data_IF_302641669596
#
_entry.id   IF_302641669596
#
_cell.length_a   1.000
_cell.length_b   1.000
_cell.length_c   1.000
_cell.angle_alpha   90.00
_cell.angle_beta   90.00
_cell.angle_gamma   90.00
#
_symmetry.space_group_name_H-M   'P 1'
#
loop_
_entity.id
_entity.type
_entity.pdbx_description
1 polymer ?
#
# COMPACT_ATOMS: atom_id res chain seq x y z
N UNK A 1 -34.91 -7.02 23.80
CA UNK A 1 -35.66 -8.08 23.21
C UNK A 1 -34.69 -8.64 22.37
N UNK A 2 -34.26 -9.97 21.47
CA UNK A 2 -33.80 -9.89 20.39
C UNK A 2 -34.56 -10.03 19.33
N UNK A 3 -34.99 -9.96 18.36
CA UNK A 3 -36.30 -10.26 17.38
C UNK A 3 -35.23 -12.00 16.75
N UNK A 4 -36.27 -13.26 16.85
CA UNK A 4 -35.63 -14.23 16.77
C UNK A 4 -35.42 -14.60 15.21
N UNK A 5 -36.22 -13.49 14.41
CA UNK A 5 -36.57 -13.84 13.12
C UNK A 5 -35.20 -12.97 12.55
N UNK A 6 -34.37 -12.39 12.88
CA UNK A 6 -32.66 -11.96 12.91
C UNK A 6 -31.58 -12.84 12.80
N UNK A 7 -32.17 -13.75 12.68
CA UNK A 7 -31.61 -15.16 11.70
C UNK A 7 -30.64 -15.62 11.25
N UNK A 8 -30.47 -16.56 11.40
CA UNK A 8 -29.64 -17.48 10.67
C UNK A 8 -28.81 -16.96 8.91
N UNK A 9 -28.23 -16.63 8.75
CA UNK A 9 -27.13 -15.91 7.48
C UNK A 9 -27.55 -14.53 7.06
N UNK A 10 -28.27 -13.27 8.20
CA UNK A 10 -28.02 -12.03 8.04
C UNK A 10 -27.18 -11.45 8.99
N UNK A 11 -26.16 -10.61 8.65
CA UNK A 11 -25.64 -9.65 9.74
C UNK A 11 -27.33 -8.82 10.19
N UNK A 12 -27.01 -8.65 11.87
CA UNK A 12 -27.93 -7.59 12.68
C UNK A 12 -28.03 -6.10 11.73
N UNK A 13 -29.36 -5.37 12.23
CA UNK A 13 -29.39 -3.93 11.50
C UNK A 13 -28.33 -3.31 12.23
N UNK A 14 -28.05 -2.21 11.34
CA UNK A 14 -27.38 -1.14 12.23
C UNK A 14 -28.10 -0.29 13.30
N UNK A 15 -27.02 0.06 14.30
CA UNK A 15 -27.50 0.79 15.24
C UNK A 15 -28.05 1.95 15.17
N UNK A 16 -28.74 3.58 15.66
CA UNK A 16 -28.52 4.90 14.96
C UNK A 16 -27.51 5.45 16.31
N UNK A 17 -27.25 6.61 15.33
CA UNK A 17 -25.91 7.08 17.04
C UNK A 17 -25.68 8.32 16.13
N UNK A 18 -25.60 9.59 16.54
CA UNK A 18 -25.23 10.79 15.82
C UNK A 18 -23.38 10.82 15.68
N UNK A 19 -23.23 11.24 14.21
CA UNK A 19 -21.64 11.05 14.13
C UNK A 19 -20.88 11.74 15.19
N UNK A 20 -19.74 11.33 15.63
CA UNK A 20 -18.84 11.80 15.94
C UNK A 20 -17.97 13.23 15.79
N UNK A 21 -18.02 14.33 16.56
CA UNK A 21 -17.59 15.99 15.72
C UNK A 21 -16.21 15.32 15.44
N UNK A 22 -15.34 15.72 14.22
CA UNK A 22 -14.30 16.19 14.05
C UNK A 22 -13.69 16.85 14.46
N UNK A 23 -12.57 16.56 14.70
CA UNK A 23 -11.33 17.39 15.19
C UNK A 23 -11.76 18.97 14.59
N UNK A 24 -11.58 20.08 14.78
CA UNK A 24 -11.47 21.27 13.89
C UNK A 24 -10.07 21.31 12.59
N UNK A 25 -10.78 21.45 11.54
CA UNK A 25 -9.80 21.54 10.48
C UNK A 25 -8.68 22.20 10.43
N UNK A 26 -7.45 21.89 11.51
CA UNK A 26 -6.37 22.61 11.24
C UNK A 26 -4.84 21.49 10.70
N UNK A 27 -3.91 22.76 10.41
CA UNK A 27 -2.73 21.70 9.99
C UNK A 27 -2.15 20.74 11.16
N UNK A 28 -2.11 21.30 12.72
CA UNK A 28 -1.83 20.28 13.48
C UNK A 28 -2.53 19.00 13.66
N UNK A 29 -4.36 19.31 13.55
CA UNK A 29 -5.09 18.55 13.37
C UNK A 29 -5.14 16.92 12.21
N UNK A 30 -4.59 17.85 10.91
CA UNK A 30 -4.20 17.07 9.74
C UNK A 30 -3.24 15.99 10.13
N UNK A 31 -2.29 16.15 10.88
CA UNK A 31 -0.85 15.26 11.17
C UNK A 31 -1.59 14.42 11.94
N UNK A 32 -2.34 14.75 13.42
CA UNK A 32 -2.88 14.15 14.10
C UNK A 32 -3.76 13.07 13.56
N UNK A 33 -4.71 13.25 12.26
CA UNK A 33 -5.94 12.83 11.85
C UNK A 33 -5.53 11.73 10.61
N UNK A 34 -4.48 12.43 9.73
CA UNK A 34 -3.99 11.21 8.33
C UNK A 34 -3.21 10.54 9.12
N UNK A 35 -3.03 9.11 8.55
CA UNK A 35 -2.43 7.63 9.26
C UNK A 35 -2.75 6.72 8.30
N UNK A 36 -4.01 6.67 8.39
CA UNK A 36 -4.14 5.34 7.15
C UNK A 36 -4.05 5.47 5.60
N UNK A 37 -3.98 6.58 4.95
CA UNK A 37 -3.07 6.79 4.04
C UNK A 37 -1.67 6.38 3.96
N UNK A 38 -0.68 6.42 5.24
CA UNK A 38 0.20 6.43 5.43
C UNK A 38 0.44 5.23 5.92
N UNK A 39 0.03 4.28 6.29
CA UNK A 39 0.00 2.79 6.35
C UNK A 39 -0.28 2.28 4.75
N UNK A 40 -1.63 2.56 4.18
CA UNK A 40 -2.04 2.22 2.76
C UNK A 40 -0.44 2.54 1.76
N UNK A 41 -0.03 4.04 2.33
CA UNK A 41 0.97 4.11 1.23
C UNK A 41 2.86 3.23 1.22
N UNK A 42 2.85 2.74 2.53
CA UNK A 42 3.99 1.57 2.84
C UNK A 42 4.11 0.58 2.27
N UNK A 43 2.69 0.43 2.37
CA UNK A 43 1.90 -1.22 1.70
C UNK A 43 2.26 -1.01 -0.14
N UNK A 44 1.73 0.22 -0.40
CA UNK A 44 2.06 0.53 -1.68
C UNK A 44 3.30 0.66 -2.74
N UNK A 45 4.25 1.42 -1.81
CA UNK A 45 5.80 1.17 -1.72
C UNK A 45 6.65 0.01 -1.44
N UNK A 46 6.40 -1.10 -2.19
CA UNK A 46 6.61 -2.25 -2.37
C UNK A 46 7.02 -3.02 -3.41
N UNK A 47 6.00 -4.04 -3.67
CA UNK A 47 6.19 -4.91 -4.93
C UNK A 47 5.90 -4.35 -6.12
N UNK A 48 4.67 -3.14 -6.16
CA UNK A 48 4.81 -2.69 -7.40
C UNK A 48 6.08 -1.44 -7.95
N UNK A 49 6.08 -0.98 -7.24
CA UNK A 49 7.55 0.20 -6.85
C UNK A 49 8.60 -0.43 -7.34
N UNK A 50 9.02 -1.34 -6.14
CA UNK A 50 9.93 -2.01 -6.30
C UNK A 50 10.44 -3.10 -7.72
N UNK A 51 9.63 -3.92 -7.66
CA UNK A 51 9.90 -5.13 -8.78
C UNK A 51 9.07 -4.60 -10.30
N UNK A 52 7.54 -4.35 -9.94
CA UNK A 52 6.87 -4.93 -11.22
C UNK A 52 7.49 -3.14 -11.92
N UNK A 53 7.22 -2.29 -11.65
CA UNK A 53 7.23 -0.93 -11.92
C UNK A 53 8.82 -0.84 -12.87
N UNK A 54 9.86 -1.11 -12.16
CA UNK A 54 11.08 -0.97 -12.85
C UNK A 54 11.41 -2.28 -14.14
N UNK A 55 10.70 -3.42 -13.54
CA UNK A 55 10.47 -4.77 -14.70
C UNK A 55 10.05 -3.93 -15.84
N UNK A 56 9.08 -3.39 -15.76
CA UNK A 56 8.21 -2.97 -17.15
C UNK A 56 8.80 -1.82 -17.40
N UNK A 57 9.25 -0.83 -17.12
CA UNK A 57 10.03 0.41 -17.52
C UNK A 57 11.33 0.12 -18.07
N UNK A 58 12.29 -0.96 -17.36
CA UNK A 58 13.68 -1.29 -17.97
C UNK A 58 13.14 -2.31 -19.07
N UNK A 59 11.91 -3.14 -19.50
CA UNK A 59 11.75 -3.80 -20.51
C UNK A 59 11.32 -3.19 -21.83
N UNK A 60 10.14 -1.97 -21.53
CA UNK A 60 9.53 -1.10 -22.69
C UNK A 60 9.45 0.09 -22.16
N UNK A 61 10.09 0.84 -21.31
CA UNK A 61 10.21 2.08 -21.44
C UNK A 61 9.24 2.74 -21.20
N UNK A 62 9.54 4.81 -20.50
CA UNK A 62 8.58 5.35 -19.81
C UNK A 62 7.60 5.02 -20.39
N UNK A 63 7.07 5.20 -21.79
CA UNK A 63 5.54 5.02 -22.67
C UNK A 63 4.47 4.27 -21.86
N UNK A 64 4.84 3.38 -21.19
CA UNK A 64 3.98 2.35 -20.29
C UNK A 64 3.27 3.03 -18.49
N UNK A 65 3.76 4.19 -18.25
CA UNK A 65 3.33 4.53 -16.99
C UNK A 65 2.04 5.08 -17.01
N UNK A 66 1.64 5.40 -17.87
CA UNK A 66 -0.35 5.95 -17.86
C UNK A 66 -0.76 4.80 -17.51
N UNK A 67 -0.51 2.92 -17.15
CA UNK A 67 -0.66 1.83 -16.89
C UNK A 67 -0.97 2.40 -15.36
N UNK A 68 0.09 2.36 -14.56
CA UNK A 68 0.32 2.92 -12.62
C UNK A 68 -0.24 3.65 -12.67
N UNK A 69 -0.51 5.14 -13.74
CA UNK A 69 -1.06 6.13 -13.26
C UNK A 69 -3.07 5.73 -13.57
N UNK A 70 -3.42 5.25 -14.23
CA UNK A 70 -4.62 4.65 -14.24
C UNK A 70 -5.11 3.75 -12.99
N UNK A 71 -3.64 2.65 -13.01
CA UNK A 71 -3.93 1.92 -11.57
C UNK A 71 -4.06 2.54 -10.61
N UNK A 72 -3.46 4.04 -10.04
CA UNK A 72 -3.53 4.66 -8.74
C UNK A 72 -4.67 5.33 -8.66
N UNK A 73 -5.13 6.10 -9.90
CA UNK A 73 -6.55 6.60 -10.06
C UNK A 73 -7.71 5.77 -8.99
N UNK A 74 -7.70 4.47 -9.98
CA UNK A 74 -9.34 3.75 -9.82
C UNK A 74 -8.79 2.99 -8.31
N UNK A 75 -7.96 3.31 -7.76
CA UNK A 75 -7.50 2.32 -6.65
C UNK A 75 -8.04 3.68 -5.82
N UNK A 76 -7.81 4.77 -6.03
CA UNK A 76 -7.91 6.07 -5.15
C UNK A 76 -9.62 6.20 -5.14
N UNK A 77 -9.99 5.99 -6.18
CA UNK A 77 -12.00 5.69 -6.31
C UNK A 77 -12.56 5.00 -5.19
N UNK A 78 -11.97 3.74 -5.57
CA UNK A 78 -12.14 2.28 -4.69
C UNK A 78 -12.06 2.35 -3.05
N UNK A 79 -10.98 2.95 -2.40
CA UNK A 79 -10.67 3.27 -1.38
C UNK A 79 -11.76 4.67 -0.85
N UNK A 80 -12.02 5.63 -1.53
CA UNK A 80 -13.22 6.66 -1.34
C UNK A 80 -14.30 5.85 -1.00
N UNK A 81 -14.81 4.94 -1.93
CA UNK A 81 -16.06 4.08 -1.27
C UNK A 81 -16.07 3.83 -0.13
N UNK A 82 -14.63 2.45 -0.09
CA UNK A 82 -14.62 1.85 1.19
C UNK A 82 -14.49 2.83 2.55
N UNK A 83 -13.92 3.73 2.35
CA UNK A 83 -13.65 4.55 3.49
C UNK A 83 -15.11 5.22 3.29
N UNK A 84 -15.69 5.74 2.55
CA UNK A 84 -17.24 6.09 2.87
C UNK A 84 -18.35 5.22 3.69
N UNK A 85 -17.85 4.37 3.03
CA UNK A 85 -19.15 2.89 4.24
C UNK A 85 -18.36 3.00 5.74
N UNK A 86 -17.10 2.87 5.90
CA UNK A 86 -16.76 2.82 7.07
C UNK A 86 -16.92 3.98 7.87
N UNK A 87 -16.58 4.93 7.43
CA UNK A 87 -16.67 6.50 7.73
C UNK A 87 -18.52 7.02 8.43
N UNK A 88 -19.50 6.37 7.41
CA UNK A 88 -20.59 5.89 7.59
C UNK A 88 -21.69 4.98 8.64
N UNK A 89 -20.41 4.27 8.75
CA UNK A 89 -21.30 2.85 9.53
C UNK A 89 -20.25 2.56 10.59
N UNK A 90 -19.01 2.35 10.66
CA UNK A 90 -18.30 2.28 11.35
C UNK A 90 -17.89 0.75 11.11
N UNK A 91 -18.40 -0.19 10.37
CA UNK A 91 -17.73 -0.92 9.76
C UNK A 91 -17.09 -1.14 9.03
N UNK A 92 -15.66 -1.92 8.66
CA UNK A 92 -14.90 -2.06 7.76
C UNK A 92 -16.02 -2.83 6.24
N UNK A 93 -15.31 -2.07 4.89
CA UNK A 93 -15.98 -2.51 3.90
C UNK A 93 -16.58 -3.56 3.76
N UNK A 94 -15.78 -5.06 4.38
CA UNK A 94 -15.95 -6.39 3.99
C UNK A 94 -17.26 -6.42 5.33
N UNK A 95 -17.84 -5.98 5.71
CA UNK A 95 -18.97 -5.99 6.80
C UNK A 95 -20.16 -5.62 5.78
N UNK A 96 -20.10 -4.63 4.93
CA UNK A 96 -20.95 -4.25 3.32
C UNK A 96 -20.85 -5.17 2.82
N UNK A 97 -19.94 -6.10 2.58
CA UNK A 97 -20.14 -7.52 1.12
C UNK A 97 -20.95 -8.56 1.50
N UNK A 98 -20.93 -8.62 3.57
CA UNK A 98 -21.35 -9.69 3.98
C UNK A 98 -22.54 -9.56 4.25
N UNK A 99 -23.29 -8.19 4.22
CA UNK A 99 -24.93 -7.33 4.19
C UNK A 99 -24.80 -7.88 2.99
N UNK A 100 -24.46 -7.95 2.04
CA UNK A 100 -25.12 -8.82 0.30
C UNK A 100 -25.19 -10.03 0.30
N UNK A 101 -25.86 -10.53 -0.80
CA UNK A 101 -26.07 -11.78 -1.02
C UNK A 101 -24.94 -11.99 -1.74
N UNK A 102 -24.83 -13.33 -1.56
CA UNK A 102 -25.08 -14.71 -0.93
C UNK A 102 -25.30 -14.33 0.54
N UNK A 103 -24.70 -13.63 1.01
CA UNK A 103 -24.32 -13.34 2.89
C UNK A 103 -22.98 -13.57 3.81
N UNK A 104 -22.98 -13.19 4.82
CA UNK A 104 -21.57 -13.57 5.46
C UNK A 104 -21.21 -14.35 5.35
N UNK A 105 -21.36 -15.55 5.32
CA UNK A 105 -20.53 -17.08 5.63
C UNK A 105 -19.94 -16.78 4.04
N UNK A 106 -20.54 -16.61 3.07
CA UNK A 106 -20.03 -16.65 1.47
C UNK A 106 -18.79 -15.64 1.31
N UNK A 107 -19.25 -14.39 1.85
CA UNK A 107 -18.11 -13.12 1.96
C UNK A 107 -17.24 -13.34 2.76
N UNK A 108 -17.26 -14.21 4.00
CA UNK A 108 -16.22 -13.99 4.97
C UNK A 108 -15.20 -15.44 4.36
N UNK A 109 -15.55 -16.33 3.84
CA UNK A 109 -14.70 -17.45 3.22
C UNK A 109 -13.96 -16.72 1.98
N UNK A 110 -14.81 -15.98 1.38
CA UNK A 110 -14.21 -15.51 -0.27
C UNK A 110 -13.39 -14.62 0.28
N UNK A 111 -13.54 -13.95 1.29
CA UNK A 111 -12.86 -12.65 1.90
C UNK A 111 -11.02 -13.36 2.83
N UNK A 112 -11.61 -14.32 3.11
CA UNK A 112 -10.14 -14.79 3.62
C UNK A 112 -9.54 -15.69 2.33
N UNK A 113 -10.65 -16.62 2.12
CA UNK A 113 -9.50 -17.22 0.55
C UNK A 113 -8.49 -15.71 -0.57
N UNK A 114 -9.12 -14.78 -0.81
CA UNK A 114 -8.35 -14.05 -1.38
C UNK A 114 -7.62 -13.13 -0.93
N UNK A 115 -7.71 -13.28 0.42
CA UNK A 115 -6.39 -12.67 1.36
C UNK A 115 -5.44 -13.84 1.38
N UNK A 116 -5.80 -15.34 1.43
CA UNK A 116 -4.13 -16.02 1.54
C UNK A 116 -3.78 -16.30 -0.05
N UNK A 117 -4.65 -16.01 -0.91
CA UNK A 117 -4.37 -16.06 -2.74
C UNK A 117 -2.95 -14.78 -2.58
N UNK A 118 -3.56 -13.34 -1.67
CA UNK A 118 -2.88 -11.99 -2.35
C UNK A 118 -1.15 -12.52 -1.48
N UNK A 119 -1.23 -12.71 0.15
CA UNK A 119 -0.71 -12.16 1.42
C UNK A 119 -0.60 -13.83 1.92
N UNK A 120 -0.82 -15.01 1.82
CA UNK A 120 -0.62 -16.01 2.38
C UNK A 120 0.42 -16.93 1.76
N UNK A 121 1.42 -16.39 0.57
CA UNK A 121 2.63 -16.62 0.39
C UNK A 121 3.83 -15.90 0.95
N UNK A 122 5.36 -16.15 1.21
CA UNK A 122 6.04 -15.81 1.81
C UNK A 122 7.01 -14.63 0.59
N UNK A 123 6.04 -14.59 0.06
CA UNK A 123 6.88 -13.76 -1.30
C UNK A 123 7.39 -12.82 -0.90
N UNK A 124 6.59 -11.87 -0.21
CA UNK A 124 7.40 -10.28 0.31
C UNK A 124 8.62 -10.41 0.80
N UNK A 125 8.70 -11.87 2.11
CA UNK A 125 9.49 -11.75 2.89
C UNK A 125 10.79 -12.47 2.03
N UNK A 126 10.56 -13.08 0.95
CA UNK A 126 11.27 -14.18 0.28
C UNK A 126 12.16 -12.49 -0.79
N UNK A 127 11.56 -11.93 -1.13
CA UNK A 127 11.79 -10.48 -1.92
C UNK A 127 12.77 -9.57 -0.77
N UNK A 128 12.19 -9.01 0.36
CA UNK A 128 13.35 -8.56 1.35
C UNK A 128 14.21 -9.26 1.43
N UNK A 129 14.36 -10.43 1.95
CA UNK A 129 15.64 -11.48 1.94
C UNK A 129 16.20 -11.57 1.14
N UNK A 130 16.34 -11.53 0.16
CA UNK A 130 17.37 -11.51 -0.96
C UNK A 130 18.17 -9.96 -1.51
N UNK A 131 17.47 -8.89 -0.65
CA UNK A 131 18.11 -7.78 -1.01
C UNK A 131 18.92 -7.35 0.31
N UNK A 132 18.58 -8.45 1.48
CA UNK A 132 19.37 -8.13 2.36
C UNK A 132 20.33 -9.38 2.48
N UNK A 133 20.53 -10.27 1.76
CA UNK A 133 21.24 -11.35 1.75
C UNK A 133 22.49 -10.20 0.83
N UNK A 134 22.05 -10.00 -0.48
CA UNK A 134 22.84 -8.92 -1.06
C UNK A 134 23.62 -8.10 -0.79
N UNK A 135 23.07 -6.97 0.44
CA UNK A 135 23.29 -6.25 1.49
C UNK A 135 24.46 -6.85 2.84
N UNK A 136 24.28 -7.89 2.95
CA UNK A 136 25.63 -8.62 3.98
C UNK A 136 26.22 -9.47 3.29
N UNK A 137 26.04 -9.72 1.97
CA UNK A 137 27.25 -10.74 1.80
C UNK A 137 28.21 -10.13 0.14
N UNK A 138 27.53 -8.75 -0.34
CA UNK A 138 27.77 -8.22 -1.21
C UNK A 138 27.76 -8.87 -2.85
N UNK A 139 26.93 -10.04 -2.70
CA UNK A 139 26.67 -11.04 -3.87
C UNK A 139 24.95 -11.12 -4.17
N UNK A 140 24.58 -11.17 -5.18
CA UNK A 140 23.32 -11.54 -5.43
C UNK A 140 23.20 -13.24 -5.59
N UNK A 141 21.34 -13.19 -4.40
CA UNK A 141 21.43 -14.50 -4.15
C UNK A 141 21.41 -15.65 -5.70
N UNK A 142 21.66 -16.52 -5.40
CA UNK A 142 21.76 -18.14 -6.60
C UNK A 142 20.59 -18.60 -5.69
N UNK A 143 19.30 -18.72 -6.44
CA UNK A 143 19.05 -20.10 -6.16
C UNK A 143 19.02 -21.59 -6.40
N UNK A 144 20.00 -22.04 -6.95
CA UNK A 144 21.01 -23.16 -7.17
C UNK A 144 21.91 -23.36 -5.82
N UNK A 145 22.28 -22.48 -4.97
CA UNK A 145 22.68 -22.84 -4.21
C UNK A 145 21.99 -22.91 -3.16
N UNK A 146 22.30 -24.08 -2.10
CA UNK A 146 21.55 -24.34 -0.84
C UNK A 146 21.97 -23.32 -0.01
N UNK A 147 23.12 -23.18 0.08
CA UNK A 147 23.45 -22.39 1.24
C UNK A 147 23.05 -21.05 1.36
N UNK A 148 23.10 -20.27 -0.36
CA UNK A 148 22.31 -18.99 -0.28
C UNK A 148 20.46 -19.16 -0.01
N UNK A 149 20.27 -20.55 -0.46
CA UNK A 149 18.57 -20.25 -0.43
C UNK A 149 18.31 -20.60 1.26
N UNK A 150 19.30 -21.54 2.43
CA UNK A 150 18.99 -21.55 4.05
C UNK A 150 19.04 -20.13 4.01
N UNK A 151 20.03 -19.45 3.92
CA UNK A 151 20.71 -17.70 4.49
C UNK A 151 19.03 -16.96 4.37
N UNK A 152 18.71 -16.88 3.45
CA UNK A 152 17.48 -16.21 2.56
C UNK A 152 16.49 -16.96 3.50
N UNK A 153 16.20 -17.81 3.72
CA UNK A 153 15.03 -18.29 4.60
C UNK A 153 15.08 -17.98 5.90
N UNK A 154 16.62 -18.35 6.59
CA UNK A 154 16.46 -18.07 7.99
C UNK A 154 16.73 -16.07 8.00
N UNK A 155 16.82 -15.30 6.89
CA UNK A 155 16.64 -13.80 6.91
C UNK A 155 14.88 -13.53 7.22
N UNK A 156 14.36 -14.40 6.00
CA UNK A 156 13.38 -14.18 6.29
C UNK A 156 12.11 -14.59 7.21
N UNK A 157 12.89 -15.76 8.29
CA UNK A 157 11.91 -15.48 9.65
C UNK A 157 12.80 -14.69 10.66
N UNK A 158 13.96 -14.26 10.39
CA UNK A 158 14.22 -13.11 11.24
C UNK A 158 12.92 -11.73 11.21
N UNK A 159 13.05 -11.43 9.89
CA UNK A 159 12.15 -10.35 9.15
C UNK A 159 10.87 -10.60 9.77
N UNK A 160 10.31 -11.65 9.59
CA UNK A 160 8.57 -11.98 10.49
C UNK A 160 8.28 -11.68 11.72
N UNK A 161 9.50 -12.41 12.82
CA UNK A 161 9.99 -12.51 13.71
C UNK A 161 9.65 -10.92 14.45
N UNK A 162 10.59 -10.21 13.38
CA UNK A 162 10.65 -8.45 13.36
C UNK A 162 9.56 -7.77 13.63
N UNK A 163 9.06 -8.29 12.91
CA UNK A 163 7.51 -7.68 12.47
C UNK A 163 6.31 -8.02 13.31
N UNK A 164 6.60 -9.39 13.99
CA UNK A 164 5.54 -9.67 14.85
C UNK A 164 5.96 -8.84 16.28
N UNK A 165 7.11 -8.93 16.20
CA UNK A 165 7.40 -8.11 17.74
C UNK A 165 7.34 -6.17 18.08
N UNK A 166 7.14 -6.10 16.66
CA UNK A 166 6.61 -4.87 16.47
C UNK A 166 5.46 -4.18 16.83
N UNK A 167 4.13 -4.94 15.79
CA UNK A 167 3.06 -5.66 15.95
C UNK A 167 2.40 -5.83 17.49
N UNK A 168 3.19 -6.40 17.92
CA UNK A 168 2.83 -7.34 19.16
C UNK A 168 2.74 -5.89 20.60
N UNK A 169 3.98 -5.09 20.67
CA UNK A 169 4.36 -4.58 21.56
C UNK A 169 3.18 -2.97 21.24
N UNK A 170 2.39 -2.25 22.26
CA UNK A 170 2.43 -1.14 22.38
C UNK A 170 0.94 -1.12 22.76
N UNK A 171 -0.02 0.22 22.30
CA UNK A 171 -1.46 0.32 22.96
C UNK A 171 -2.76 0.06 21.87
N UNK A 172 -2.08 0.33 20.22
CA UNK A 172 -3.14 0.33 19.06
C UNK A 172 -2.20 -0.21 18.65
N UNK A 173 -2.81 -1.43 17.69
CA UNK A 173 -1.59 -1.77 16.24
C UNK A 173 -1.78 -0.75 15.05
N UNK A 174 -2.82 0.09 14.97
CA UNK A 174 -3.08 0.98 14.03
C UNK A 174 -1.74 2.26 14.62
N UNK A 175 -1.65 2.78 15.67
CA UNK A 175 -1.03 3.79 16.16
C UNK A 175 0.76 3.30 15.68
N UNK A 176 0.78 1.66 16.02
CA UNK A 176 2.28 1.55 15.68
C UNK A 176 2.47 1.33 14.39
N UNK A 177 1.57 0.52 13.61
CA UNK A 177 1.86 0.74 11.90
C UNK A 177 2.29 2.41 11.83
N UNK A 178 1.40 3.51 11.65
CA UNK A 178 1.29 4.30 11.61
C UNK A 178 2.90 5.24 12.13
N UNK A 179 3.26 4.74 12.99
CA UNK A 179 4.55 5.61 13.35
C UNK A 179 5.83 4.97 12.25
N UNK A 180 6.05 3.56 12.42
CA UNK A 180 6.90 2.81 11.88
C UNK A 180 6.33 2.98 10.62
N UNK A 181 5.48 3.35 9.49
CA UNK A 181 5.46 3.11 8.32
C UNK A 181 5.51 4.58 7.67
N UNK A 182 4.92 5.92 8.81
CA UNK A 182 5.64 7.24 8.58
C UNK A 182 7.40 7.48 8.42
N UNK A 183 7.88 6.61 9.53
CA UNK A 183 9.84 6.60 9.21
C UNK A 183 10.00 6.02 8.30
N UNK A 184 9.30 4.93 7.58
CA UNK A 184 10.24 4.59 6.53
C UNK A 184 9.37 5.00 5.30
N UNK A 185 8.66 5.59 4.94
CA UNK A 185 8.07 6.60 3.80
C UNK A 185 9.01 7.50 3.73
N UNK A 186 9.23 8.18 5.05
CA UNK A 186 9.59 9.50 5.00
C UNK A 186 11.33 8.89 4.38
N UNK A 187 12.14 7.72 5.01
CA UNK A 187 13.34 7.30 4.63
C UNK A 187 13.47 6.68 3.29
N UNK A 188 12.35 6.30 2.67
CA UNK A 188 12.83 5.64 1.68
C UNK A 188 12.41 6.80 0.19
N UNK A 189 11.24 7.87 0.42
CA UNK A 189 11.32 9.06 -0.28
C UNK A 189 12.82 9.62 -0.14
N UNK A 190 13.47 9.84 0.88
CA UNK A 190 14.41 10.98 0.94
C UNK A 190 15.73 10.14 -0.12
N UNK A 191 16.27 8.78 0.73
CA UNK A 191 16.86 8.07 -0.48
C UNK A 191 16.51 8.20 -1.77
N UNK A 192 15.49 8.04 -2.42
CA UNK A 192 15.19 7.55 -3.87
C UNK A 192 15.19 8.69 -4.22
N UNK A 193 14.95 10.27 -3.58
CA UNK A 193 15.18 11.61 -4.27
C UNK A 193 17.05 11.93 -4.60
N UNK A 194 17.22 10.94 -3.19
CA UNK A 194 19.11 11.46 -3.23
C UNK A 194 19.65 10.64 -4.33
N UNK A 195 19.11 9.40 -4.53
CA UNK A 195 19.91 8.66 -5.54
C UNK A 195 19.32 9.42 -7.17
N UNK A 196 18.12 9.58 -7.18
CA UNK A 196 17.48 10.19 -8.93
C UNK A 196 18.44 11.93 -8.55
N UNK A 197 19.00 12.50 -7.83
CA UNK A 197 19.40 13.74 -7.93
C UNK A 197 21.04 13.84 -7.95
N UNK A 198 21.90 12.44 -7.64
CA UNK A 198 23.05 12.01 -8.12
C UNK A 198 23.26 11.58 -9.35
N UNK A 199 22.31 10.50 -9.64
CA UNK A 199 22.14 9.58 -10.92
C UNK A 199 21.57 10.05 -11.93
N UNK A 200 19.85 10.28 -11.85
CA UNK A 200 19.18 10.23 -13.08
C UNK A 200 19.23 11.20 -14.11
N UNK A 201 19.85 11.18 -15.53
CA UNK A 201 19.75 12.41 -15.91
C UNK A 201 18.68 13.67 -16.09
N UNK A 202 18.51 14.55 -16.27
CA UNK A 202 17.10 15.52 -16.57
C UNK A 202 16.34 15.11 -17.35
N UNK A 203 16.74 14.50 -18.50
CA UNK A 203 15.93 14.04 -19.81
C UNK A 203 15.12 12.51 -18.82
N UNK A 204 15.53 11.76 -18.54
CA UNK A 204 14.63 10.70 -17.90
C UNK A 204 13.49 11.03 -16.73
N UNK A 205 13.61 12.35 -16.08
CA UNK A 205 12.67 12.72 -15.62
C UNK A 205 11.39 13.32 -16.59
N UNK A 206 11.90 13.98 -17.53
CA UNK A 206 10.81 14.53 -18.29
C UNK A 206 10.40 13.43 -19.37
N UNK A 207 10.78 12.32 -19.36
CA UNK A 207 10.43 11.10 -20.33
C UNK A 207 9.64 10.42 -19.34
N UNK A 208 9.94 9.92 -18.23
CA UNK A 208 8.75 9.91 -17.45
C UNK A 208 7.71 10.47 -16.95
N UNK A 209 7.44 11.82 -16.75
CA UNK A 209 6.52 12.31 -17.11
C UNK A 209 5.48 12.28 -18.28
N UNK A 210 6.29 12.02 -19.38
CA UNK A 210 5.35 12.15 -20.82
C UNK A 210 5.08 10.49 -20.77
N UNK A 211 5.69 9.77 -20.28
CA UNK A 211 5.13 8.48 -20.10
C UNK A 211 3.93 8.30 -19.33
N UNK A 212 3.42 9.05 -18.51
CA UNK A 212 1.67 9.18 -18.08
C UNK A 212 0.76 9.32 -18.75
N UNK A 213 1.02 9.71 -20.32
CA UNK A 213 0.09 10.00 -21.34
C UNK A 213 0.28 8.97 -22.46
N UNK A 214 1.45 8.37 -22.67
CA UNK A 214 1.87 7.25 -23.61
C UNK A 214 2.90 7.76 -24.45
N UNK A 215 3.28 8.80 -24.13
CA UNK A 215 4.38 9.62 -24.62
C UNK A 215 5.68 9.13 -25.04
N UNK A 216 6.76 8.65 -25.50
CA UNK A 216 8.20 8.53 -25.62
C UNK A 216 8.81 9.85 -25.86
N UNK A 217 10.45 9.70 -25.67
CA UNK A 217 11.01 10.67 -25.61
C UNK A 217 11.71 11.24 -26.92
N UNK A 218 10.72 10.75 -28.19
CA UNK A 218 11.05 10.94 -29.24
C UNK A 218 9.37 11.86 -30.28
N UNK A 219 8.64 11.99 -29.07
CA UNK A 219 7.21 12.59 -29.45
C UNK A 219 6.27 11.59 -30.03
N UNK A 220 6.57 10.49 -30.35
CA UNK A 220 5.77 9.14 -30.98
C UNK A 220 5.21 8.82 -29.53
N UNK A 221 3.85 7.96 -29.65
CA UNK A 221 2.81 7.16 -28.53
C UNK A 221 2.90 6.03 -29.03
N UNK A 222 2.83 4.97 -27.56
CA UNK A 222 3.07 3.86 -27.43
C UNK A 222 2.06 2.87 -25.95
N UNK A 223 0.81 3.01 -26.67
CA UNK A 223 0.29 2.54 -25.54
C UNK A 223 0.31 1.21 -25.11
N UNK A 224 0.32 0.17 -25.87
CA UNK A 224 0.87 -1.07 -25.95
C UNK A 224 1.98 -1.36 -26.65
N UNK A 225 3.28 -2.12 -26.17
CA UNK A 225 4.32 -2.85 -26.96
C UNK A 225 3.98 -4.12 -27.98
N UNK A 226 4.74 -4.36 -29.12
CA UNK A 226 4.52 -5.21 -29.80
C UNK A 226 5.10 -6.38 -28.82
N UNK A 227 4.84 -7.44 -29.07
CA UNK A 227 4.98 -8.79 -28.14
C UNK A 227 4.57 -8.39 -26.29
N UNK A 228 3.70 -7.23 -26.27
CA UNK A 228 3.00 -7.51 -24.77
C UNK A 228 3.17 -8.19 -23.59
N UNK A 229 4.21 -8.75 -22.81
CA UNK A 229 4.02 -9.75 -21.45
C UNK A 229 2.56 -8.71 -20.34
N UNK A 230 1.34 -9.63 -21.09
CA UNK A 230 0.11 -9.58 -20.22
C UNK A 230 0.02 -9.25 -18.91
N UNK A 231 0.82 -10.23 -18.52
CA UNK A 231 1.25 -10.82 -16.90
C UNK A 231 1.71 -9.32 -16.43
N UNK A 232 2.85 -9.27 -16.84
CA UNK A 232 3.56 -8.16 -16.43
C UNK A 232 2.97 -6.84 -16.29
N UNK A 233 2.41 -6.16 -17.68
CA UNK A 233 1.55 -5.76 -17.65
C UNK A 233 0.37 -5.47 -16.76
N UNK A 234 -0.09 -6.19 -16.80
CA UNK A 234 -1.41 -6.58 -15.44
C UNK A 234 -0.83 -6.44 -14.21
N UNK A 235 0.36 -6.78 -13.92
CA UNK A 235 0.77 -7.02 -12.70
C UNK A 235 1.11 -5.85 -12.47
N UNK A 236 1.35 -4.67 -13.21
CA UNK A 236 2.13 -2.86 -12.92
C UNK A 236 0.61 -2.37 -12.84
N UNK A 237 -0.12 -2.38 -13.79
CA UNK A 237 -1.27 -2.02 -13.07
C UNK A 237 -2.43 -2.45 -12.10
N UNK A 238 -2.15 -3.55 -11.65
CA UNK A 238 -2.51 -3.95 -10.02
C UNK A 238 -1.65 -3.58 -8.84
N UNK A 239 -0.42 -3.73 -9.09
CA UNK A 239 0.44 -3.55 -7.78
C UNK A 239 0.74 -2.10 -8.13
N UNK A 240 0.62 -1.19 -8.46
CA UNK A 240 0.91 0.65 -8.72
C UNK A 240 -0.02 1.32 -7.96
N UNK A 241 0.27 0.81 -6.54
CA UNK A 241 -0.59 1.31 -5.24
C UNK A 241 -0.88 -0.06 -4.51
N UNK A 242 -2.29 -0.22 -3.38
CA UNK A 242 -2.39 -1.52 -2.90
C UNK A 242 -2.74 -2.56 -3.33
N UNK A 243 -3.11 -2.69 -4.18
CA UNK A 243 -4.15 -4.01 -5.24
C UNK A 243 -4.43 -4.23 -4.22
N UNK A 244 -6.12 -5.13 -5.35
CA UNK A 244 -7.01 -6.22 -4.76
C UNK A 244 -7.64 -5.76 -3.09
N UNK A 245 -7.29 -6.57 -2.66
CA UNK A 245 -7.48 -6.82 -1.34
C UNK A 245 -6.80 -5.78 -0.08
N UNK A 246 -6.03 -5.39 -0.57
CA UNK A 246 -5.19 -4.67 0.41
C UNK A 246 -5.73 -2.93 0.32
N UNK A 247 -6.60 -2.81 -0.95
CA UNK A 247 -7.30 -1.05 -0.55
C UNK A 247 -8.54 -1.61 -0.09
N UNK A 248 -9.27 -3.09 0.26
CA UNK A 248 -9.86 -3.36 1.64
C UNK A 248 -9.62 -2.77 3.11
N UNK A 249 -8.52 -3.37 3.12
CA UNK A 249 -8.01 -2.65 4.39
C UNK A 249 -7.89 -1.66 4.96
N UNK A 250 -7.58 -0.87 4.20
CA UNK A 250 -7.44 0.74 4.13
C UNK A 250 -8.69 1.09 5.23
N UNK A 251 -9.80 0.37 4.87
CA UNK A 251 -11.28 0.46 5.71
C UNK A 251 -10.85 0.02 7.26
N UNK A 252 -10.06 -0.94 7.50
CA UNK A 252 -9.75 -1.56 8.77
C UNK A 252 -8.75 -0.17 9.51
N UNK A 253 -8.34 0.46 9.11
CA UNK A 253 -7.29 1.98 9.38
C UNK A 253 -8.18 2.70 9.47
N UNK A 254 -8.94 2.73 8.96
CA UNK A 254 -10.14 4.51 9.34
C UNK A 254 -10.72 4.23 10.36
N UNK A 255 -11.50 2.62 10.39
CA UNK A 255 -11.74 2.38 11.65
C UNK A 255 -11.05 1.97 13.21
N UNK A 256 -9.83 1.90 13.14
CA UNK A 256 -8.98 1.65 14.27
C UNK A 256 -8.41 3.15 14.50
N UNK A 257 -8.46 4.17 13.16
CA UNK A 257 -7.97 5.28 13.84
C UNK A 257 -9.21 6.26 14.27
N UNK A 258 -10.54 5.54 14.64
CA UNK A 258 -11.35 6.15 14.78
C UNK A 258 -12.34 7.55 14.23
N UNK A 259 -12.02 7.17 12.42
CA UNK A 259 -12.75 8.37 12.01
C UNK A 259 -13.93 8.39 11.63
N UNK A 260 -14.63 9.24 11.68
CA UNK A 260 -16.47 9.26 11.55
C UNK A 260 -17.11 8.03 12.62
N UNK A 261 -17.94 7.24 12.31
CA UNK A 261 -18.62 6.38 12.92
C UNK A 261 -17.46 5.07 13.44
N UNK A 262 -16.48 5.15 13.01
CA UNK A 262 -15.45 4.31 13.79
C UNK A 262 -14.94 4.35 14.77
N UNK A 263 -14.96 5.52 15.38
CA UNK A 263 -14.89 5.86 17.05
C UNK A 263 -15.83 4.84 18.03
N UNK A 264 -17.09 4.66 17.35
CA UNK A 264 -18.19 4.31 17.79
C UNK A 264 -17.96 2.45 18.12
N UNK A 265 -17.26 2.26 17.04
CA UNK A 265 -17.00 0.40 16.64
C UNK A 265 -16.00 0.20 17.45
N UNK A 266 -15.06 0.76 17.70
CA UNK A 266 -14.13 0.73 18.48
C UNK A 266 -12.98 0.30 17.60
N UNK A 267 -11.11 -0.35 18.20
CA UNK A 267 -10.33 -0.58 17.76
C UNK A 267 -9.56 -1.69 18.10
N UNK A 268 -8.60 -2.53 17.53
CA UNK A 268 -7.85 -3.33 17.65
C UNK A 268 -6.71 -2.88 18.59
N UNK A 269 -6.86 -3.33 19.77
CA UNK A 269 -5.55 -3.39 20.84
C UNK A 269 -3.95 -4.15 20.14
N UNK A 270 -3.14 -3.87 20.93
CA UNK A 270 -2.13 -4.58 20.63
C UNK A 270 -1.97 -5.85 21.51
N UNK A 271 -1.20 -6.65 21.51
CA UNK A 271 -1.41 -7.87 22.85
C UNK A 271 -0.49 -7.64 23.51
N UNK A 272 0.50 -6.65 23.95
CA UNK A 272 1.25 -6.69 24.93
C UNK A 272 1.06 -4.91 25.42
N UNK A 273 0.71 -4.46 26.24
CA UNK A 273 0.67 -3.19 26.79
C UNK A 273 -1.07 -2.63 25.48
N UNK A 274 -1.83 -3.59 25.44
CA UNK A 274 -2.84 -2.77 24.68
C UNK A 274 -4.13 -3.15 26.20
N UNK A 275 -5.15 -1.62 26.10
CA UNK A 275 -5.96 -1.80 26.87
C UNK A 275 -7.34 -2.91 26.09
N UNK A 276 -7.80 -3.51 26.85
CA UNK A 276 -9.04 -4.26 26.35
C UNK A 276 -10.04 -3.40 25.82
N UNK A 277 -10.75 -3.41 24.71
CA UNK A 277 -11.25 -2.91 23.69
C UNK A 277 -12.40 -3.78 23.65
N UNK A 278 -13.77 -3.27 24.09
CA UNK A 278 -14.75 -4.44 23.36
C UNK A 278 -15.01 -3.26 21.77
N UNK A 279 -14.70 -4.15 21.02
CA UNK A 279 -14.91 -3.45 19.07
C UNK A 279 -16.23 -4.26 18.92
N UNK A 280 -17.25 -3.53 18.75
CA UNK A 280 -18.64 -3.75 18.38
C UNK A 280 -18.56 -5.27 17.10
N UNK A 281 -19.48 -5.68 17.07
CA UNK A 281 -19.71 -6.85 15.96
C UNK A 281 -20.61 -5.93 15.18
N UNK A 282 -21.12 -5.05 15.42
CA UNK A 282 -22.12 -4.15 14.51
C UNK A 282 -21.62 -2.81 14.27
N UNK A 283 -22.01 -2.00 12.96
CA UNK A 283 -21.44 -0.55 13.05
C UNK A 283 -23.01 0.33 13.55
N UNK A 284 -23.03 1.18 13.32
CA UNK A 284 -23.99 2.17 13.65
C UNK A 284 -23.89 3.37 12.83
N UNK A 285 -25.29 4.12 12.30
CA UNK A 285 -25.76 4.75 11.18
C UNK A 285 -26.17 6.03 11.94
N UNK A 286 -25.78 7.41 11.03
CA UNK A 286 -26.17 8.56 12.21
C UNK A 286 -27.54 9.20 10.86
N UNK A 287 -28.19 9.54 11.44
CA UNK A 287 -29.35 10.61 10.59
C UNK A 287 -28.84 11.60 10.24
N UNK A 288 -29.39 11.82 9.16
CA UNK A 288 -29.20 12.83 8.03
C UNK A 288 -29.84 14.27 8.51
N UNK A 289 -29.08 14.99 9.63
CA UNK A 289 -29.66 16.08 9.64
C UNK A 289 -28.28 17.13 9.45
N UNK A 290 -28.63 18.42 9.66
CA UNK A 290 -27.70 19.85 9.38
C UNK A 290 -26.54 19.60 10.02
N UNK A 291 -26.15 19.05 10.97
CA UNK A 291 -25.10 18.53 12.37
C UNK A 291 -24.41 17.82 11.96
N UNK A 292 -25.07 16.49 11.22
CA UNK A 292 -24.31 15.44 11.19
C UNK A 292 -23.64 15.50 9.99
N UNK A 293 -24.34 16.46 8.86
CA UNK A 293 -23.96 16.51 7.82
C UNK A 293 -22.85 17.66 7.78
N UNK A 294 -22.65 18.13 8.57
CA UNK A 294 -21.88 19.63 8.91
C UNK A 294 -20.30 18.60 9.01
N UNK A 295 -20.14 17.59 10.19
CA UNK A 295 -19.38 16.77 10.85
C UNK A 295 -19.22 15.87 9.54
N UNK A 296 -19.92 15.36 8.89
CA UNK A 296 -19.48 14.64 8.00
C UNK A 296 -18.75 15.02 6.91
N UNK A 297 -19.04 16.32 6.27
CA UNK A 297 -18.25 17.33 5.25
C UNK A 297 -16.50 17.59 5.97
N UNK A 298 -16.85 18.06 6.70
CA UNK A 298 -15.28 17.98 7.60
C UNK A 298 -14.34 16.61 8.08
N UNK A 299 -15.24 15.63 8.51
CA UNK A 299 -14.21 14.09 7.91
C UNK A 299 -13.76 13.96 6.64
N UNK A 300 -14.45 14.12 5.73
CA UNK A 300 -14.15 13.65 4.38
C UNK A 300 -13.75 14.88 3.48
N UNK A 301 -13.08 15.94 4.34
CA UNK A 301 -11.57 16.78 4.31
C UNK A 301 -10.46 16.22 4.63
N UNK A 302 -10.38 15.57 6.04
CA UNK A 302 -9.33 14.24 6.56
C UNK A 302 -9.05 13.27 5.34
N UNK A 303 -10.64 12.82 5.15
CA UNK A 303 -10.34 11.70 3.68
C UNK A 303 -9.72 11.58 3.01
N UNK A 304 -9.85 13.02 2.52
CA UNK A 304 -9.27 13.51 0.87
C UNK A 304 -7.76 13.73 1.15
N UNK A 305 -7.56 14.87 2.44
CA UNK A 305 -5.82 14.67 2.63
C UNK A 305 -4.86 13.47 2.76
N UNK A 306 -5.89 12.39 3.51
CA UNK A 306 -5.25 10.99 3.97
C UNK A 306 -5.03 10.11 2.17
N UNK A 307 -6.12 9.96 1.19
CA UNK A 307 -6.11 9.38 0.57
C UNK A 307 -5.61 10.17 -0.67
N UNK A 308 -5.65 10.81 -0.81
CA UNK A 308 -5.26 11.97 -2.29
C UNK A 308 -3.53 12.71 -2.02
N UNK A 309 -3.61 13.27 -1.45
CA UNK A 309 -2.43 13.65 -1.11
C UNK A 309 -1.37 12.96 0.16
N UNK A 310 -1.87 11.84 0.68
CA UNK A 310 -0.72 11.22 1.43
C UNK A 310 -0.37 9.97 0.37
N UNK A 311 -1.65 8.82 0.17
CA UNK A 311 -1.57 7.35 -0.43
C UNK A 311 -1.34 7.79 -1.76
N UNK A 312 -2.25 8.81 -2.72
CA UNK A 312 -2.17 8.90 -4.44
C UNK A 312 -1.05 8.97 -4.52
N UNK A 313 -0.50 10.71 -4.30
CA UNK A 313 0.67 11.52 -4.51
C UNK A 313 1.90 9.96 -3.96
N UNK A 314 1.94 9.91 -2.81
CA UNK A 314 2.52 8.91 -2.34
C UNK A 314 3.27 7.92 -3.47
N UNK A 315 1.95 7.26 -3.72
CA UNK A 315 2.38 6.45 -4.94
C UNK A 315 2.82 6.64 -6.21
N UNK A 316 2.10 7.80 -6.59
CA UNK A 316 3.09 8.10 -7.90
C UNK A 316 4.56 8.92 -7.65
N UNK A 317 4.33 9.47 -6.63
CA UNK A 317 6.20 9.56 -6.89
C UNK A 317 6.93 8.05 -6.24
N UNK A 318 6.46 7.37 -5.35
CA UNK A 318 7.47 6.23 -5.44
C UNK A 318 7.79 5.27 -6.36
N UNK A 319 6.64 5.26 -7.66
CA UNK A 319 6.58 4.19 -8.25
C UNK A 319 7.84 5.63 -9.20
N UNK A 320 7.29 6.92 -9.54
CA UNK A 320 8.42 7.64 -10.36
C UNK A 320 9.61 7.66 -10.61
N UNK A 321 10.00 7.75 -8.87
CA UNK A 321 11.54 7.72 -8.81
C UNK A 321 12.12 6.43 -8.43
N UNK A 322 11.29 5.52 -8.41
CA UNK A 322 11.74 4.17 -9.09
C UNK A 322 12.06 3.71 -9.97
N UNK A 323 11.10 4.11 -11.07
CA UNK A 323 11.43 3.67 -12.44
C UNK A 323 12.62 4.42 -12.77
N UNK A 324 12.30 5.53 -12.78
CA UNK A 324 13.49 6.85 -12.87
C UNK A 324 15.36 6.17 -13.09
N UNK A 325 15.15 5.61 -11.78
CA UNK A 325 16.36 5.18 -11.20
C UNK A 325 17.07 3.77 -12.29
N UNK A 326 16.05 2.43 -12.15
CA UNK A 326 15.86 1.86 -12.76
C UNK A 326 16.17 1.73 -14.88
N UNK A 327 15.51 2.67 -15.00
CA UNK A 327 15.75 2.94 -16.61
C UNK A 327 16.87 3.61 -16.71
N UNK A 328 17.66 4.12 -15.59
CA UNK A 328 18.81 5.03 -15.93
C UNK A 328 19.75 3.88 -15.65
N UNK A 329 20.09 3.76 -14.86
CA UNK A 329 21.12 3.16 -14.05
C UNK A 329 21.07 1.19 -14.59
N UNK A 330 19.88 0.45 -14.80
CA UNK A 330 20.20 -0.45 -15.51
C UNK A 330 20.27 -0.85 -16.63
N UNK A 331 21.08 -1.62 -17.19
CA UNK A 331 21.37 -1.74 -18.65
C UNK A 331 19.96 -2.48 -19.10
N UNK A 332 19.55 -1.75 -20.82
CA UNK A 332 18.66 -2.48 -21.00
C UNK A 332 18.24 -3.61 -21.48
N UNK A 333 18.01 -4.62 -21.48
CA UNK A 333 17.83 -6.33 -21.76
C UNK A 333 18.46 -7.26 -20.40
N UNK A 334 18.22 -6.19 -19.34
CA UNK A 334 18.51 -6.88 -18.17
C UNK A 334 17.58 -7.59 -17.37
N UNK A 335 17.59 -8.67 -17.24
CA UNK A 335 16.12 -9.77 -16.58
C UNK A 335 15.61 -9.37 -15.11
N UNK A 336 15.17 -8.20 -14.99
CA UNK A 336 14.28 -7.71 -13.89
C UNK A 336 13.28 -8.34 -13.33
N UNK A 337 12.57 -9.39 -14.08
CA UNK A 337 11.71 -10.12 -13.37
C UNK A 337 11.97 -10.97 -12.42
N UNK A 338 11.22 -11.24 -11.14
CA UNK A 338 11.18 -11.82 -9.76
C UNK A 338 11.07 -11.43 -9.20
N UNK A 339 11.34 -11.70 -7.75
CA UNK A 339 11.74 -11.28 -6.20
C UNK A 339 13.29 -10.84 -5.92
N UNK A 340 14.24 -11.01 -7.38
CA UNK A 340 15.39 -10.18 -7.10
C UNK A 340 15.65 -8.97 -8.07
N UNK A 341 14.50 -8.30 -8.33
CA UNK A 341 14.73 -7.04 -9.23
C UNK A 341 15.20 -5.73 -7.71
N UNK A 342 14.69 -6.02 -7.12
CA UNK A 342 15.34 -4.80 -5.89
C UNK A 342 16.76 -5.29 -5.29
N UNK A 343 17.07 -6.45 -5.55
CA UNK A 343 19.10 -6.52 -5.41
C UNK A 343 19.46 -6.30 -6.70
N UNK A 344 19.10 -6.17 -7.88
CA UNK A 344 19.62 -5.69 -9.01
C UNK A 344 19.78 -4.32 -9.12
N UNK A 345 18.89 -3.92 -8.73
CA UNK A 345 18.68 -2.28 -8.51
C UNK A 345 19.64 -1.82 -8.18
N UNK A 346 19.93 -2.23 -6.43
CA UNK A 346 20.87 -1.84 -5.40
C UNK A 346 22.33 -2.37 -6.40
N UNK A 347 22.76 -3.12 -6.57
CA UNK A 347 23.60 -3.59 -7.56
C UNK A 347 24.18 -2.53 -7.86
N UNK A 348 23.05 -2.07 -9.10
CA UNK A 348 24.00 -1.31 -10.34
C UNK A 348 23.84 0.80 -9.25
N UNK A 349 23.10 0.56 -8.30
CA UNK A 349 23.00 1.99 -7.73
C UNK A 349 24.77 1.88 -7.17
N UNK A 350 24.84 0.54 -6.61
CA UNK A 350 26.39 1.06 -5.67
C UNK A 350 27.45 0.60 -7.04
N UNK A 351 27.66 0.42 -7.87
CA UNK A 351 28.46 0.79 -9.31
C UNK A 351 28.36 1.92 -9.42
N UNK A 352 26.87 2.55 -9.87
CA UNK A 352 27.16 3.82 -10.07
C UNK A 352 27.43 4.96 -8.73
N UNK A 353 27.41 4.25 -7.53
CA UNK A 353 28.00 5.47 -6.46
C UNK A 353 29.35 5.02 -6.38
N UNK A 354 29.89 3.78 -6.59
CA UNK A 354 31.59 3.28 -6.71
C UNK A 354 32.26 4.54 -7.92
N UNK A 355 31.47 4.10 -9.07
CA UNK A 355 31.80 4.82 -10.18
C UNK A 355 31.82 6.18 -10.14
N UNK A 356 31.50 7.09 -9.12
CA UNK A 356 31.20 8.65 -8.75
C UNK A 356 32.22 9.26 -7.71
N UNK A 357 32.32 8.25 -6.73
CA UNK A 357 32.73 8.75 -5.57
C UNK A 357 33.97 7.55 -5.09
N UNK A 358 34.28 6.85 -6.26
CA UNK A 358 35.63 5.63 -5.73
C UNK A 358 34.72 4.38 -4.79
N UNK A 359 35.58 3.45 -4.34
CA UNK A 359 35.14 2.58 -3.86
C UNK A 359 35.62 2.76 -2.40
N UNK A 360 34.55 2.46 -1.36
CA UNK A 360 34.95 2.53 0.09
C UNK A 360 35.88 2.23 0.61
#
# INVERSE_FOLDING_TARGET
MHDPAAVAGKLPPWSVKDLPAPPPFTFKNILAVIGPGTIALSMSIGGGEWLVGPATIVKYGYSLMWICALGIVFQLLLNYEFIRYTLYTGEPAVNGFMRTRPGPAFWGIAYIFLGLCQVGWPAWAKSSSSVLFALFTGALPNGENPSHVAAMGWIGVGTFVLCIGLIAIGGKIERMLEKVNWFMVLFIVAFLLTVNLLFVPARSWGEAVLGHIGMKGDGSFMFVPKGADWILLGAFAGFAGNGGIGNIWTSNWIRDKGMGMGSVVGYIPSAVGGTVVKVSPIGSVFPVNEENLSRWRTWWKYVKVDQKWVWAVGCFLGMYLNVTIAASLVPAGENMQGLQAGAIQAKFISQAAEAKFGSP
#
